data_IF_855040286581
#
_entry.id   IF_855040286581
#
_cell.length_a   1.000
_cell.length_b   1.000
_cell.length_c   1.000
_cell.angle_alpha   90.00
_cell.angle_beta   90.00
_cell.angle_gamma   90.00
#
_symmetry.space_group_name_H-M   'P 1'
#
loop_
_entity.id
_entity.type
_entity.pdbx_description
1 polymer ?
#
# COMPACT_ATOMS: atom_id res chain seq x y z
N UNK A 1 10.29 8.45 3.10
CA UNK A 1 10.42 7.59 1.87
C UNK A 1 9.59 6.49 2.38
N UNK A 2 8.81 5.66 1.61
CA UNK A 2 7.62 4.90 1.77
C UNK A 2 8.04 4.48 -0.09
N UNK A 3 8.62 3.23 -0.02
CA UNK A 3 8.36 2.30 -1.32
C UNK A 3 7.46 1.09 -1.10
N UNK A 4 6.73 0.61 -2.24
CA UNK A 4 5.70 -0.05 -1.73
C UNK A 4 6.06 -1.11 -3.06
N UNK A 5 6.54 -2.39 -3.00
CA UNK A 5 6.63 -3.69 -3.69
C UNK A 5 5.48 -5.04 -3.60
N UNK A 6 4.96 -4.45 -4.77
CA UNK A 6 3.96 -5.22 -5.17
C UNK A 6 3.82 -6.12 -6.23
N UNK A 7 2.97 -7.30 -6.68
CA UNK A 7 3.32 -8.35 -7.79
C UNK A 7 2.23 -9.50 -7.37
N UNK A 8 2.25 -10.79 -7.46
CA UNK A 8 1.60 -12.06 -7.72
C UNK A 8 2.44 -12.67 -6.78
N UNK A 9 1.20 -13.76 -5.96
CA UNK A 9 1.55 -14.52 -4.99
C UNK A 9 2.93 -15.22 -6.28
N UNK A 10 4.38 -15.56 -5.46
CA UNK A 10 5.10 -16.10 -5.84
C UNK A 10 6.19 -15.34 -6.86
N UNK A 11 5.59 -14.10 -6.77
CA UNK A 11 7.33 -13.03 -7.59
C UNK A 11 7.89 -12.81 -6.65
N UNK A 12 7.85 -12.47 -5.56
CA UNK A 12 9.02 -12.72 -4.87
C UNK A 12 9.00 -11.49 -4.02
N UNK A 13 8.14 -10.47 -4.06
CA UNK A 13 7.76 -9.50 -3.17
C UNK A 13 8.16 -9.18 -1.74
N UNK A 14 8.20 -10.13 -1.03
CA UNK A 14 8.71 -10.24 0.00
C UNK A 14 10.14 -10.57 0.22
N UNK A 15 10.75 -10.58 -0.71
CA UNK A 15 12.39 -11.35 -0.63
C UNK A 15 13.04 -9.73 -1.79
N UNK A 16 12.10 -9.00 -2.19
CA UNK A 16 12.68 -7.85 -2.94
C UNK A 16 12.49 -7.05 -1.53
N UNK A 17 11.67 -6.76 -1.23
CA UNK A 17 11.01 -5.95 -0.20
C UNK A 17 12.48 -5.86 1.01
N UNK A 18 12.23 -7.27 1.51
CA UNK A 18 13.42 -7.10 2.72
C UNK A 18 15.13 -6.57 2.29
N UNK A 19 15.04 -7.35 1.11
CA UNK A 19 16.36 -6.59 0.77
C UNK A 19 16.94 -5.15 0.33
N UNK A 20 15.85 -4.83 0.21
CA UNK A 20 15.94 -3.24 -0.40
C UNK A 20 15.56 -2.32 0.98
N UNK A 21 15.10 -3.10 1.76
CA UNK A 21 14.97 -2.20 3.23
C UNK A 21 16.18 -2.31 3.75
N UNK A 22 17.07 -3.42 3.80
CA UNK A 22 18.50 -3.27 4.56
C UNK A 22 19.21 -2.70 3.65
N UNK A 23 19.20 -2.60 2.23
CA UNK A 23 20.22 -1.52 1.50
C UNK A 23 19.92 0.16 1.83
N UNK A 24 18.78 0.48 2.29
CA UNK A 24 18.01 1.24 2.37
C UNK A 24 18.26 1.89 3.99
N UNK A 25 19.18 1.00 4.84
CA UNK A 25 18.77 1.06 6.50
C UNK A 25 17.76 1.48 6.69
N UNK A 26 16.25 0.96 6.49
CA UNK A 26 14.99 1.23 6.39
C UNK A 26 14.37 -0.34 6.82
N UNK A 27 12.74 -0.04 7.39
CA UNK A 27 12.12 -1.16 7.48
C UNK A 27 10.89 -1.64 6.41
N UNK A 28 11.09 -2.96 6.91
CA UNK A 28 10.57 -4.14 5.88
C UNK A 28 9.17 -4.30 6.58
N UNK A 29 7.83 -3.89 6.01
CA UNK A 29 6.54 -4.42 6.66
C UNK A 29 5.76 -5.19 5.13
N UNK A 30 5.39 -6.62 5.68
CA UNK A 30 4.52 -7.71 5.40
C UNK A 30 3.88 -7.33 5.47
N UNK A 31 2.34 -6.73 4.56
CA UNK A 31 1.06 -6.66 4.16
C UNK A 31 0.51 -8.04 4.69
N UNK A 32 0.87 -8.98 4.74
CA UNK A 32 0.38 -10.49 5.09
C UNK A 32 0.36 -10.27 7.39
N UNK A 33 1.64 -9.86 7.32
CA UNK A 33 1.46 -9.23 9.31
C UNK A 33 0.30 -8.24 9.44
N UNK A 34 -0.20 -7.72 8.25
CA UNK A 34 -1.12 -6.80 8.90
C UNK A 34 -2.79 -6.94 8.50
N UNK A 35 -2.72 -8.37 7.24
CA UNK A 35 -4.10 -8.59 7.20
C UNK A 35 -4.25 -10.06 7.86
N UNK A 36 -3.49 -10.78 8.26
CA UNK A 36 -4.10 -12.06 9.12
C UNK A 36 -3.85 -11.44 10.58
N UNK A 37 -4.62 -12.51 11.12
CA UNK A 37 -4.60 -12.41 12.62
C UNK A 37 -3.78 -13.61 12.93
N UNK A 38 -2.41 -13.31 13.99
CA UNK A 38 -1.93 -14.89 14.08
C UNK A 38 -2.22 -16.08 15.13
N UNK A 39 -2.64 -17.06 14.07
CA UNK A 39 -3.15 -18.18 14.31
C UNK A 39 -2.26 -19.23 14.10
N UNK A 40 -3.12 -20.50 14.67
CA UNK A 40 -2.36 -22.02 14.60
C UNK A 40 -3.25 -22.78 14.05
N UNK A 41 -3.55 -23.22 12.69
CA UNK A 41 -2.75 -23.25 11.62
C UNK A 41 -2.82 -21.29 11.28
N UNK A 42 -1.74 -20.86 10.55
CA UNK A 42 -1.69 -19.23 9.77
C UNK A 42 -2.70 -18.80 8.64
N UNK A 43 -2.63 -17.62 8.26
CA UNK A 43 -3.67 -17.28 7.17
C UNK A 43 -5.21 -17.63 7.23
N UNK A 44 -5.59 -18.00 8.35
CA UNK A 44 -7.02 -18.89 8.55
C UNK A 44 -8.46 -17.61 8.60
N UNK A 45 -7.65 -16.27 9.60
CA UNK A 45 -8.82 -15.52 10.18
C UNK A 45 -8.16 -13.97 9.55
N UNK A 46 -8.75 -13.20 9.04
CA UNK A 46 -8.27 -12.18 8.48
C UNK A 46 -8.66 -11.05 9.42
N UNK A 47 -8.03 -10.20 9.71
CA UNK A 47 -7.96 -8.79 10.30
C UNK A 47 -8.95 -7.44 10.17
N UNK A 48 -9.74 -7.22 10.74
CA UNK A 48 -10.64 -6.21 10.59
C UNK A 48 -10.10 -4.86 9.49
N UNK A 49 -10.77 -4.68 8.67
CA UNK A 49 -10.30 -3.75 7.56
C UNK A 49 -9.78 -2.04 8.25
N UNK A 50 -10.31 -1.69 9.17
CA UNK A 50 -9.98 -0.37 9.98
C UNK A 50 -9.25 -0.81 10.33
N UNK A 51 -9.00 -2.12 11.36
CA UNK A 51 -7.51 -2.32 12.21
C UNK A 51 -6.16 -2.30 11.23
N UNK A 52 -6.17 -3.15 10.33
CA UNK A 52 -5.14 -3.51 9.47
C UNK A 52 -4.92 -2.62 9.06
N UNK A 53 -5.73 -1.27 8.65
CA UNK A 53 -5.60 -0.03 7.87
C UNK A 53 -4.41 0.61 8.67
N UNK A 54 -5.48 1.00 9.78
CA UNK A 54 -4.66 1.75 11.02
C UNK A 54 -3.40 1.04 11.31
N UNK A 55 -2.75 -0.15 11.65
CA UNK A 55 -1.75 -0.42 11.93
C UNK A 55 -0.64 0.10 11.01
N UNK A 56 -0.98 -0.60 9.51
CA UNK A 56 -0.13 0.11 8.55
C UNK A 56 0.45 1.61 8.63
N UNK A 57 -0.66 2.81 8.44
CA UNK A 57 -0.53 3.80 8.58
C UNK A 57 0.21 4.16 9.78
N UNK A 58 0.24 3.83 10.95
CA UNK A 58 0.95 3.87 12.28
C UNK A 58 2.66 3.49 11.88
N UNK A 59 2.74 2.30 11.32
CA UNK A 59 3.99 1.76 10.96
C UNK A 59 4.91 2.76 9.68
N UNK A 60 4.04 3.06 8.93
CA UNK A 60 4.51 3.95 8.03
C UNK A 60 5.22 5.35 8.59
N UNK A 61 4.34 5.82 9.61
CA UNK A 61 4.57 7.37 9.84
C UNK A 61 5.78 6.80 11.34
N UNK A 62 6.09 5.79 11.96
CA UNK A 62 6.90 5.76 12.73
C UNK A 62 8.32 5.60 12.30
N UNK A 63 8.50 5.25 10.95
CA UNK A 63 9.50 4.91 10.26
C UNK A 63 9.66 6.02 9.02
N UNK A 64 11.40 6.64 8.73
CA UNK A 64 11.39 7.72 8.00
C UNK A 64 11.84 7.18 6.36
N UNK A 65 11.82 5.47 6.40
CA UNK A 65 12.36 4.79 5.14
C UNK A 65 11.41 3.61 5.41
N UNK A 66 10.31 3.32 4.70
CA UNK A 66 9.59 2.13 4.88
C UNK A 66 9.95 1.07 3.52
N UNK A 67 9.59 0.09 3.57
CA UNK A 67 9.37 -0.91 1.96
C UNK A 67 8.26 -1.87 2.49
N UNK A 68 7.12 -1.67 1.83
CA UNK A 68 6.36 -2.40 2.02
C UNK A 68 6.04 -3.76 0.91
N UNK A 69 5.98 -4.81 1.38
CA UNK A 69 5.48 -6.00 0.74
C UNK A 69 3.94 -6.41 0.73
N UNK A 70 3.64 -6.90 -0.55
CA UNK A 70 2.59 -7.93 -0.91
C UNK A 70 1.26 -6.87 -1.57
N UNK A 71 0.27 -7.02 -1.19
CA UNK A 71 -1.30 -6.07 -2.03
C UNK A 71 -2.24 -5.61 -0.93
N UNK A 72 -2.08 -3.80 -0.65
CA UNK A 72 -2.49 -3.17 0.08
C UNK A 72 -3.94 -2.36 -0.85
N UNK A 73 -4.15 -3.31 -2.20
CA UNK A 73 -5.44 -2.88 -3.23
C UNK A 73 -6.79 -3.18 -2.24
N UNK A 74 -7.44 -2.21 -2.60
CA UNK A 74 -9.06 -2.28 -1.12
C UNK A 74 -8.54 -1.53 0.48
N UNK A 75 -7.66 -1.40 0.66
CA UNK A 75 -7.41 -0.95 1.89
C UNK A 75 -7.32 0.27 2.47
N UNK A 76 -7.73 1.37 1.67
CA UNK A 76 -8.26 2.83 1.80
C UNK A 76 -6.99 3.66 0.91
N UNK A 77 -7.84 4.43 0.05
CA UNK A 77 -6.99 5.59 -0.35
C UNK A 77 -5.84 6.27 0.32
N UNK A 78 -6.09 6.53 1.39
CA UNK A 78 -5.10 7.06 1.83
C UNK A 78 -3.94 6.33 2.57
N UNK A 79 -4.03 5.47 2.59
CA UNK A 79 -2.77 3.77 2.22
C UNK A 79 -2.05 3.67 0.85
N UNK A 80 -3.06 3.83 0.43
CA UNK A 80 -2.62 3.75 -1.17
C UNK A 80 -2.07 4.77 -2.37
N UNK A 81 -2.22 5.60 -1.67
CA UNK A 81 -1.53 6.82 -2.10
C UNK A 81 -1.25 7.69 -1.45
N UNK A 82 0.13 7.06 -0.21
CA UNK A 82 0.73 7.39 0.99
C UNK A 82 1.96 6.95 0.41
N UNK A 83 2.51 6.55 -1.07
CA UNK A 83 4.14 6.01 -1.13
C UNK A 83 4.50 6.81 -2.47
N UNK A 84 5.77 6.90 -1.81
CA UNK A 84 6.63 7.67 -2.71
C UNK A 84 6.64 7.12 -4.19
N UNK A 85 6.81 5.85 -4.65
CA UNK A 85 7.39 4.52 -5.35
C UNK A 85 6.75 3.64 -5.39
N UNK A 86 6.00 2.92 -6.38
CA UNK A 86 5.38 1.32 -5.98
C UNK A 86 6.31 1.05 -7.57
N UNK A 87 6.85 -0.67 -6.99
CA UNK A 87 6.89 -1.35 -7.64
C UNK A 87 6.65 -2.36 -7.98
N UNK A 88 6.23 -2.81 -9.13
CA UNK A 88 5.55 -3.70 -9.50
C UNK A 88 6.36 -5.02 -10.15
N UNK A 89 6.26 -6.59 -9.75
CA UNK A 89 7.06 -7.71 -9.67
C UNK A 89 5.74 -8.40 -10.96
N UNK A 90 6.62 -8.63 -11.83
CA UNK A 90 6.13 -9.49 -13.02
C UNK A 90 6.65 -10.86 -12.98
N UNK A 91 6.51 -12.03 -13.04
CA UNK A 91 6.66 -13.11 -13.29
C UNK A 91 5.79 -14.30 -13.92
N UNK A 92 5.92 -15.00 -14.52
CA UNK A 92 5.48 -16.16 -14.92
C UNK A 92 5.03 -17.13 -14.49
N UNK A 93 3.69 -17.52 -14.82
CA UNK A 93 2.71 -18.29 -14.29
C UNK A 93 3.17 -19.65 -13.83
N UNK A 94 3.91 -20.04 -14.96
CA UNK A 94 4.66 -21.39 -14.54
C UNK A 94 5.68 -21.35 -13.46
N UNK A 95 7.22 -20.30 -13.67
CA UNK A 95 7.80 -20.44 -12.51
C UNK A 95 7.04 -19.87 -10.90
N UNK A 96 5.82 -19.09 -11.06
CA UNK A 96 5.21 -18.69 -9.94
C UNK A 96 5.00 -19.81 -9.08
N UNK A 97 4.07 -20.66 -9.68
CA UNK A 97 3.23 -21.61 -9.49
C UNK A 97 4.49 -22.90 -8.49
N UNK A 98 5.35 -23.07 -9.44
CA UNK A 98 6.40 -24.06 -8.84
C UNK A 98 7.36 -23.14 -7.71
N UNK A 99 7.38 -22.55 -7.63
CA UNK A 99 7.63 -21.71 -6.57
C UNK A 99 6.94 -21.83 -4.85
N UNK A 100 5.88 -21.22 -5.31
CA UNK A 100 4.52 -21.76 -4.78
C UNK A 100 3.97 -23.14 -4.16
N UNK A 101 4.70 -23.94 -5.24
CA UNK A 101 4.40 -25.19 -4.65
C UNK A 101 5.45 -25.84 -3.70
N UNK A 102 7.18 -25.35 -3.71
CA UNK A 102 8.18 -25.69 -2.74
C UNK A 102 7.46 -25.30 -1.63
N UNK A 103 7.29 -23.62 -1.53
CA UNK A 103 7.21 -23.11 -0.14
C UNK A 103 5.94 -23.31 0.71
N UNK A 104 5.22 -24.32 -0.15
CA UNK A 104 3.42 -24.64 0.93
C UNK A 104 3.80 -25.67 1.17
N UNK A 105 4.78 -26.75 0.42
CA UNK A 105 5.21 -27.69 1.10
C UNK A 105 6.21 -28.15 2.12
N UNK A 106 7.14 -26.87 2.04
CA UNK A 106 8.19 -26.37 2.97
C UNK A 106 7.71 -25.72 4.33
N UNK A 107 6.04 -25.30 4.08
CA UNK A 107 5.62 -24.31 5.27
C UNK A 107 4.62 -25.39 6.14
N UNK A 108 3.97 -25.96 5.14
CA UNK A 108 2.49 -26.55 5.66
C UNK A 108 2.83 -28.50 5.59
N UNK A 109 4.13 -28.97 4.68
CA UNK A 109 4.33 -30.58 4.89
C UNK A 109 3.57 -30.67 3.16
N UNK A 110 2.51 -30.22 2.49
CA UNK A 110 1.95 -30.15 1.85
C UNK A 110 1.48 -28.92 0.82
N UNK A 111 1.40 -28.85 -0.88
CA UNK A 111 0.78 -27.53 -1.69
C UNK A 111 -0.93 -27.98 -1.29
N UNK A 112 -1.10 -26.80 -0.95
CA UNK A 112 -2.93 -26.54 -0.95
C UNK A 112 -3.32 -26.78 -2.46
N UNK A 113 -3.97 -27.72 -3.24
CA UNK A 113 -4.14 -27.05 -4.74
C UNK A 113 -4.76 -26.13 -4.77
N UNK A 114 -6.14 -25.73 -3.85
CA UNK A 114 -7.32 -24.76 -4.54
C UNK A 114 -6.30 -23.62 -4.32
N UNK A 115 -4.99 -23.29 -3.59
CA UNK A 115 -4.72 -21.79 -3.39
C UNK A 115 -3.60 -21.96 -4.53
N UNK A 116 -3.16 -23.26 -5.38
CA UNK A 116 -2.35 -22.80 -6.26
C UNK A 116 -3.28 -23.26 -7.56
N UNK A 117 -4.86 -23.16 -7.57
CA UNK A 117 -5.41 -23.22 -8.94
C UNK A 117 -5.83 -21.16 -8.63
N UNK A 118 -5.96 -20.95 -7.51
CA UNK A 118 -6.21 -19.61 -7.60
C UNK A 118 -4.70 -18.91 -7.95
N UNK A 119 -3.88 -18.94 -7.73
CA UNK A 119 -2.63 -18.54 -7.92
C UNK A 119 -2.56 -18.41 -9.53
N UNK A 120 -2.92 -19.52 -10.06
CA UNK A 120 -2.71 -19.63 -11.56
C UNK A 120 -3.67 -18.69 -12.27
N UNK A 121 -4.80 -18.70 -11.83
CA UNK A 121 -5.65 -17.47 -12.69
C UNK A 121 -5.03 -16.26 -13.03
N UNK A 122 -4.32 -15.96 -11.99
CA UNK A 122 -3.58 -14.26 -11.80
C UNK A 122 -3.56 -13.53 -13.45
N UNK A 123 -3.28 -14.00 -13.75
CA UNK A 123 -2.56 -13.21 -15.43
C UNK A 123 -4.33 -12.54 -16.70
N UNK A 124 -5.14 -14.27 -16.20
CA UNK A 124 -6.31 -14.37 -16.89
C UNK A 124 -7.54 -13.58 -16.52
N UNK A 125 -7.51 -13.55 -15.10
CA UNK A 125 -7.87 -12.96 -13.90
C UNK A 125 -9.90 -13.45 -14.38
N UNK A 126 -10.16 -14.71 -14.38
CA UNK A 126 -11.03 -15.54 -14.19
C UNK A 126 -11.66 -15.26 -13.12
N UNK A 127 -11.11 -15.42 -12.26
CA UNK A 127 -11.81 -15.75 -10.84
C UNK A 127 -11.84 -14.22 -10.28
N UNK A 128 -12.89 -14.19 -9.06
CA UNK A 128 -12.87 -12.67 -8.09
C UNK A 128 -11.32 -12.77 -7.18
N UNK A 129 -10.94 -11.65 -6.81
CA UNK A 129 -9.89 -11.33 -6.07
C UNK A 129 -8.79 -10.79 -7.05
N UNK A 130 -7.72 -10.93 -6.43
CA UNK A 130 -6.36 -10.65 -7.24
C UNK A 130 -6.01 -11.27 -8.90
N UNK A 131 -6.29 -10.08 -9.83
CA UNK A 131 -5.72 -10.45 -10.72
C UNK A 131 -4.36 -9.49 -11.85
N UNK A 132 -3.86 -9.91 -12.71
CA UNK A 132 -2.81 -8.61 -13.75
C UNK A 132 -3.78 -7.94 -14.03
N UNK A 133 -5.34 -7.75 -14.47
CA UNK A 133 -6.01 -6.86 -14.96
C UNK A 133 -6.13 -5.49 -13.86
N UNK A 134 -6.78 -6.69 -12.74
CA UNK A 134 -7.16 -5.39 -11.48
C UNK A 134 -5.84 -5.55 -10.71
N UNK A 135 -4.27 -5.87 -11.17
CA UNK A 135 -3.21 -4.95 -10.58
C UNK A 135 -3.09 -4.24 -11.76
N UNK A 136 -2.74 -3.92 -12.52
CA UNK A 136 -2.53 -3.08 -13.75
C UNK A 136 -3.51 -1.53 -13.28
N UNK A 137 -5.13 -2.14 -13.33
CA UNK A 137 -6.26 -1.05 -12.96
C UNK A 137 -5.42 0.28 -12.15
N UNK A 138 -5.58 -0.63 -10.81
CA UNK A 138 -5.10 -0.46 -9.58
C UNK A 138 -3.79 0.30 -9.51
N UNK A 139 -2.78 0.15 -10.29
CA UNK A 139 -1.67 0.78 -10.54
C UNK A 139 -1.77 2.42 -11.48
N UNK A 140 -2.31 1.90 -12.21
CA UNK A 140 -2.97 3.07 -13.92
C UNK A 140 -3.74 4.58 -12.89
N UNK A 141 -4.21 3.86 -11.48
CA UNK A 141 -5.09 4.60 -10.34
C UNK A 141 -4.22 5.48 -9.67
N UNK A 142 -2.87 5.42 -9.05
CA UNK A 142 -2.05 6.14 -8.39
C UNK A 142 -1.18 7.38 -8.33
N UNK A 143 -1.27 8.05 -7.60
CA UNK A 143 -0.64 9.78 -7.32
C UNK A 143 0.79 9.44 -7.98
N UNK A 144 1.36 8.50 -7.37
CA UNK A 144 2.79 8.32 -7.77
C UNK A 144 3.79 7.55 -8.32
N UNK A 145 4.70 7.60 -8.76
CA UNK A 145 5.61 7.13 -9.90
C UNK A 145 5.63 5.01 -9.77
N UNK A 146 4.90 4.51 -10.80
CA UNK A 146 4.75 3.58 -10.55
C UNK A 146 6.14 2.99 -11.87
N UNK A 147 6.85 1.74 -11.46
CA UNK A 147 7.92 0.76 -12.33
C UNK A 147 7.42 -0.88 -12.48
N UNK A 148 7.68 -1.21 -13.38
CA UNK A 148 7.11 -2.79 -14.00
C UNK A 148 8.83 -3.13 -13.84
N UNK A 149 8.97 -4.12 -12.79
CA UNK A 149 10.49 -5.30 -13.27
C UNK A 149 9.59 -6.31 -13.23
N UNK A 150 10.68 -7.44 -14.07
CA UNK A 150 10.74 -8.99 -14.37
C UNK A 150 11.59 -9.63 -13.24
N UNK A 151 11.03 -10.29 -12.15
CA UNK A 151 11.84 -10.69 -11.28
C UNK A 151 12.32 -12.07 -11.53
N UNK A 152 12.77 -12.49 -12.74
CA UNK A 152 13.60 -13.44 -13.15
C UNK A 152 14.91 -13.66 -13.39
N UNK A 153 15.56 -12.16 -12.98
CA UNK A 153 16.81 -11.45 -12.38
C UNK A 153 17.24 -11.75 -10.96
N UNK A 154 18.03 -11.92 -10.41
CA UNK A 154 18.71 -11.86 -9.20
C UNK A 154 18.60 -10.57 -8.31
N UNK A 155 17.96 -11.19 -6.93
CA UNK A 155 17.35 -10.04 -6.27
C UNK A 155 18.32 -8.96 -6.15
N UNK A 156 19.35 -9.16 -6.29
CA UNK A 156 20.70 -7.66 -6.01
C UNK A 156 20.52 -6.78 -7.34
N UNK A 157 19.87 -7.68 -8.52
CA UNK A 157 19.78 -6.47 -9.48
C UNK A 157 18.74 -6.08 -9.18
N UNK A 158 17.39 -6.70 -9.13
CA UNK A 158 16.28 -5.68 -8.85
C UNK A 158 16.89 -4.34 -8.06
N UNK A 159 17.84 -5.06 -6.74
CA UNK A 159 17.65 -4.03 -5.94
C UNK A 159 18.80 -2.97 -6.38
N UNK A 160 19.63 -3.13 -7.48
CA UNK A 160 20.54 -1.96 -8.14
C UNK A 160 19.32 -1.39 -8.88
N UNK A 161 18.72 -2.12 -10.00
CA UNK A 161 17.32 -0.90 -10.65
C UNK A 161 16.79 -0.04 -9.32
N UNK A 162 16.41 -0.54 -8.54
CA UNK A 162 15.22 0.64 -7.78
C UNK A 162 16.34 1.59 -7.13
N UNK A 163 16.95 1.13 -6.72
CA UNK A 163 17.88 2.26 -6.16
C UNK A 163 18.66 2.96 -7.08
N UNK A 164 18.88 3.31 -8.58
CA UNK A 164 19.34 4.25 -9.66
C UNK A 164 17.79 4.75 -9.74
N UNK A 165 16.44 3.81 -9.48
CA UNK A 165 15.64 4.97 -10.21
C UNK A 165 15.07 5.96 -8.67
N UNK A 166 15.31 5.79 -7.52
CA UNK A 166 15.45 6.51 -6.83
C UNK A 166 15.71 8.00 -7.06
N UNK A 167 15.24 9.26 -6.46
CA UNK A 167 15.68 10.65 -6.74
C UNK A 167 16.99 10.34 -5.90
N UNK A 168 17.90 11.10 -5.89
CA UNK A 168 19.39 11.40 -6.22
C UNK A 168 19.09 12.44 -4.85
N UNK A 169 19.48 11.72 -3.68
CA UNK A 169 19.28 12.99 -2.10
C UNK A 169 20.29 13.81 -2.82
N UNK A 170 19.93 14.98 -2.65
CA UNK A 170 21.35 16.17 -2.64
C UNK A 170 21.76 15.98 -1.62
N UNK A 171 23.43 15.76 -1.82
CA UNK A 171 24.32 15.57 -0.75
C UNK A 171 24.01 16.35 0.02
N UNK A 172 24.73 15.81 1.41
CA UNK A 172 24.52 16.47 3.12
C UNK A 172 24.61 17.72 3.06
N UNK A 173 24.24 18.69 2.97
CA UNK A 173 25.05 20.19 3.13
C UNK A 173 24.00 21.79 3.38
N UNK A 174 23.62 22.13 4.54
CA UNK A 174 22.94 23.15 4.02
C UNK A 174 21.17 22.90 4.64
N UNK A 175 21.08 23.42 5.98
CA UNK A 175 19.67 23.67 6.60
C UNK A 175 19.52 24.85 6.11
N UNK A 176 18.27 24.88 5.32
CA UNK A 176 17.86 25.92 5.43
C UNK A 176 15.69 25.55 5.39
N UNK A 177 15.97 25.32 6.81
CA UNK A 177 14.82 25.76 7.20
C UNK A 177 13.95 27.04 7.20
N UNK A 178 14.07 27.59 6.36
CA UNK A 178 13.62 29.06 5.73
C UNK A 178 11.80 28.66 5.79
N UNK A 179 11.53 29.57 7.17
CA UNK A 179 10.12 29.87 7.95
C UNK A 179 8.85 30.03 6.47
N UNK A 180 8.36 28.98 6.14
CA UNK A 180 6.93 29.13 5.68
C UNK A 180 6.12 30.47 5.69
N UNK A 181 6.51 31.06 7.41
CA UNK A 181 6.20 32.52 7.64
C UNK A 181 6.14 33.64 6.38
N UNK A 182 7.11 33.91 5.80
CA UNK A 182 7.87 34.89 5.83
C UNK A 182 7.37 35.53 3.94
N UNK A 183 6.91 34.74 3.17
CA UNK A 183 6.44 35.15 2.16
C UNK A 183 4.79 35.66 1.43
N UNK A 184 4.14 36.10 2.72
CA UNK A 184 2.96 37.36 2.97
C UNK A 184 3.54 39.10 3.07
N UNK A 185 4.42 39.13 3.38
CA UNK A 185 4.68 40.57 3.15
C UNK A 185 5.65 41.04 2.35
N UNK A 186 4.95 41.41 1.26
CA UNK A 186 5.68 42.55 0.26
C UNK A 186 4.32 42.63 -0.75
N UNK A 187 3.52 43.20 -0.60
CA UNK A 187 2.23 44.09 -1.31
C UNK A 187 1.27 44.97 -0.63
N UNK A 188 1.24 46.24 -0.27
CA UNK A 188 0.10 46.86 -0.30
C UNK A 188 0.49 47.94 0.75
N UNK A 189 1.21 48.60 -0.01
CA UNK A 189 1.30 50.63 0.85
C UNK A 189 0.26 51.10 0.16
N UNK A 190 -0.74 51.58 0.58
CA UNK A 190 -1.14 53.06 0.13
C UNK A 190 -2.68 52.84 -1.12
N UNK A 191 -3.55 52.95 0.06
CA UNK A 191 -4.84 54.29 -0.37
C UNK A 191 -5.87 54.11 1.53
N UNK A 192 -5.75 55.05 1.34
CA UNK A 192 -7.01 55.83 1.54
C UNK A 192 -7.89 55.43 3.12
N UNK A 193 -8.01 56.46 4.48
CA UNK A 193 -8.46 56.68 5.07
C UNK A 193 -10.38 56.91 4.67
N UNK A 194 -11.05 56.14 5.30
CA UNK A 194 -12.12 56.66 6.20
C UNK A 194 -13.03 55.34 6.98
N UNK A 195 -13.42 55.70 8.03
CA UNK A 195 -15.18 55.94 8.58
C UNK A 195 -15.64 54.11 9.00
N UNK A 196 -15.58 53.79 10.16
CA UNK A 196 -16.69 53.53 11.10
C UNK A 196 -17.65 52.96 11.02
N UNK A 197 -18.48 51.77 11.93
CA UNK A 197 -19.44 51.00 11.58
C UNK A 197 -19.42 49.91 10.95
N UNK A 198 -20.48 48.92 11.29
CA UNK A 198 -20.93 48.21 12.35
C UNK A 198 -20.57 47.34 12.78
N UNK A 199 -21.23 46.90 14.46
CA UNK A 199 -21.86 45.73 14.90
C UNK A 199 -22.40 45.40 14.30
N UNK A 200 -22.76 43.67 15.08
CA UNK A 200 -23.59 42.88 15.50
C UNK A 200 -24.30 41.87 13.80
N UNK A 201 -24.14 40.79 14.53
CA UNK A 201 -25.12 39.48 14.77
C UNK A 201 -25.49 39.22 13.30
N UNK A 202 -25.11 37.47 13.74
CA UNK A 202 -26.18 36.92 13.33
C UNK A 202 -25.60 35.52 13.55
N UNK A 203 -26.65 34.92 14.94
CA UNK A 203 -26.56 33.53 15.78
C UNK A 203 -28.03 32.35 14.30
N UNK A 204 -27.42 31.13 14.59
CA UNK A 204 -28.46 30.47 14.63
C UNK A 204 -29.19 29.73 13.62
N UNK A 205 -29.56 28.88 12.56
CA UNK A 205 -30.32 27.68 13.33
C UNK A 205 -30.20 26.57 11.99
N UNK A 206 -30.27 25.41 13.17
CA UNK A 206 -31.09 24.00 12.93
C UNK A 206 -30.67 23.68 11.50
N UNK A 207 -31.19 22.11 11.32
CA UNK A 207 -31.09 20.92 12.03
C UNK A 207 -30.88 19.95 11.36
N UNK A 208 -30.78 18.43 11.64
CA UNK A 208 -31.08 17.02 11.56
C UNK A 208 -31.30 16.31 9.85
N UNK A 209 -30.57 15.28 10.23
CA UNK A 209 -31.33 14.38 9.37
C UNK A 209 -30.38 12.99 9.61
N UNK A 210 -30.26 12.53 10.22
CA UNK A 210 -30.01 11.07 10.43
C UNK A 210 -31.03 10.19 9.51
N UNK A 211 -30.32 9.17 8.62
CA UNK A 211 -31.17 8.25 8.35
C UNK A 211 -30.14 6.88 7.82
N UNK A 212 -29.97 6.01 8.90
CA UNK A 212 -29.03 4.65 8.91
C UNK A 212 -30.21 4.22 7.71
N UNK A 213 -29.10 3.38 6.49
CA UNK A 213 -29.60 2.40 5.49
C UNK A 213 -28.79 1.27 5.58
N UNK A 214 -28.83 0.17 6.17
CA UNK A 214 -28.45 -1.34 6.27
C UNK A 214 -28.18 -1.55 5.12
N UNK A 215 -27.36 -2.19 4.63
CA UNK A 215 -27.36 -3.12 3.14
C UNK A 215 -26.86 -4.04 3.58
N UNK A 216 -26.79 -5.72 3.37
CA UNK A 216 -26.13 -7.36 4.12
C UNK A 216 -26.21 -7.54 2.70
N UNK A 217 -25.41 -8.59 2.39
CA UNK A 217 -25.28 -9.79 1.61
C UNK A 217 -24.90 -9.77 0.65
N UNK A 218 -24.67 -10.75 -0.09
CA UNK A 218 -24.67 -12.38 0.17
C UNK A 218 -22.87 -12.33 0.42
N UNK A 219 -22.53 -13.72 1.24
CA UNK A 219 -23.89 -15.01 1.49
C UNK A 219 -22.74 -15.98 0.98
N UNK A 220 -21.74 -16.37 1.34
CA UNK A 220 -20.81 -17.80 1.37
C UNK A 220 -21.67 -19.14 2.59
N UNK A 221 -21.66 -20.09 1.93
CA UNK A 221 -22.25 -21.33 3.07
C UNK A 221 -21.03 -21.75 3.93
N UNK A 222 -21.31 -22.18 5.17
CA UNK A 222 -20.61 -22.69 5.89
C UNK A 222 -21.21 -24.28 6.21
N UNK A 223 -20.51 -25.08 4.97
CA UNK A 223 -20.55 -26.42 5.45
C UNK A 223 -20.16 -27.20 6.88
N UNK A 224 -21.12 -27.50 7.35
CA UNK A 224 -20.86 -28.24 9.08
C UNK A 224 -20.72 -29.48 8.48
N UNK A 225 -19.66 -30.23 8.64
CA UNK A 225 -19.22 -31.73 8.97
C UNK A 225 -19.76 -32.50 10.08
N UNK A 226 -19.82 -33.02 10.42
CA UNK A 226 -20.43 -33.83 11.46
C UNK A 226 -19.47 -34.87 11.69
#
# INVERSE_FOLDING_TARGET
>A
MRIHITGASGSGTSTLSLALATALNGTHLDADDYFWLPTSPPFTTQRDSAERLAQLLRDLRAHRVTVVAGSVAGWGAELEDSFDLIVFLYLDATTRLERLRQREAQRFGHANPAFLEWAAQYDTGTLPGRSLPRQRDWLAARSCRCMELSSEVPVNQLVATVLQSLPKRPPYGTQAFGDAAARARLHCEGAGSTSARSIQNRCASSASHSRTSTIAGPGCAVVTNE
#
